data_IF_851869972571
#
_entry.id   IF_851869972571
#
_cell.length_a   1.000
_cell.length_b   1.000
_cell.length_c   1.000
_cell.angle_alpha   90.00
_cell.angle_beta   90.00
_cell.angle_gamma   90.00
#
_symmetry.space_group_name_H-M   'P 1'
#
loop_
_entity.id
_entity.type
_entity.pdbx_description
1 polymer ?
#
# COMPACT_ATOMS: atom_id res chain seq x y z
N UNK A 1 -0.93 -14.31 8.19
CA UNK A 1 0.06 -14.22 7.34
C UNK A 1 0.49 -12.55 8.21
N UNK A 2 -0.15 -11.48 7.50
CA UNK A 2 0.30 -9.78 8.10
C UNK A 2 0.42 -9.82 9.75
N UNK A 3 -0.14 -10.48 10.79
CA UNK A 3 0.24 -10.35 11.75
C UNK A 3 1.85 -10.61 12.03
N UNK A 4 1.80 -11.94 11.63
CA UNK A 4 3.34 -11.88 11.23
C UNK A 4 4.42 -11.22 11.16
N UNK A 5 4.11 -10.68 9.96
CA UNK A 5 4.80 -10.02 9.14
C UNK A 5 4.92 -8.48 9.93
N UNK A 6 3.89 -8.16 10.72
CA UNK A 6 3.43 -6.83 11.53
C UNK A 6 4.81 -6.83 12.74
N UNK A 7 4.41 -8.30 13.64
CA UNK A 7 5.64 -8.26 14.35
C UNK A 7 7.39 -8.09 13.83
N UNK A 8 7.42 -9.06 12.69
CA UNK A 8 8.58 -8.98 12.22
C UNK A 8 8.72 -7.44 11.76
N UNK A 9 8.19 -7.13 11.42
CA UNK A 9 8.52 -5.10 11.12
C UNK A 9 9.22 -4.38 12.20
N UNK A 10 8.41 -4.76 13.17
CA UNK A 10 8.42 -4.50 14.92
C UNK A 10 9.74 -4.39 15.10
N UNK A 11 10.38 -5.92 15.27
CA UNK A 11 11.63 -6.66 15.62
C UNK A 11 12.70 -6.04 14.80
N UNK A 12 12.13 -5.79 13.54
CA UNK A 12 13.63 -4.88 12.43
C UNK A 12 13.96 -3.88 12.94
N UNK A 13 12.57 -2.78 13.29
CA UNK A 13 12.68 -1.39 13.35
C UNK A 13 13.46 -1.12 15.02
N UNK A 14 13.22 -1.91 15.41
CA UNK A 14 13.74 -2.00 17.34
C UNK A 14 14.99 -2.55 17.29
N UNK A 15 15.30 -4.15 16.99
CA UNK A 15 16.34 -4.91 16.74
C UNK A 15 17.52 -3.56 15.88
N UNK A 16 17.14 -2.57 14.91
CA UNK A 16 18.22 -1.94 14.46
C UNK A 16 18.28 -0.38 14.81
N UNK A 17 17.86 -0.10 15.92
CA UNK A 17 17.63 1.50 16.62
C UNK A 17 16.81 1.99 15.60
N UNK A 18 15.95 1.83 14.63
CA UNK A 18 15.45 2.72 13.69
C UNK A 18 14.28 3.92 13.93
N UNK A 19 14.59 4.69 13.98
CA UNK A 19 13.76 6.04 14.63
C UNK A 19 13.31 6.26 13.49
N UNK A 20 11.63 6.98 14.35
CA UNK A 20 10.65 8.12 13.33
C UNK A 20 11.59 8.91 12.46
N UNK A 21 10.26 9.61 11.53
CA UNK A 21 10.95 10.78 10.66
C UNK A 21 10.70 11.89 11.83
N UNK A 22 11.44 12.91 11.57
CA UNK A 22 11.17 14.11 11.85
C UNK A 22 9.74 14.76 12.86
N UNK A 23 8.76 13.78 12.31
CA UNK A 23 7.26 14.62 12.76
C UNK A 23 6.70 12.91 13.80
N UNK A 24 7.79 12.35 14.12
CA UNK A 24 7.59 11.06 14.76
C UNK A 24 6.53 9.87 14.14
N UNK A 25 6.70 10.03 12.84
CA UNK A 25 6.18 9.06 11.95
C UNK A 25 7.22 7.57 11.77
N UNK A 26 6.78 6.45 11.94
CA UNK A 26 7.30 5.12 11.44
C UNK A 26 6.41 4.95 9.96
N UNK A 27 7.47 4.99 9.02
CA UNK A 27 7.20 5.05 7.71
C UNK A 27 7.89 4.08 6.76
N UNK A 28 7.26 2.89 6.49
CA UNK A 28 7.56 1.70 5.76
C UNK A 28 7.97 2.24 4.20
N UNK A 29 8.50 2.40 3.25
CA UNK A 29 8.40 2.75 2.20
C UNK A 29 8.01 1.33 1.21
N UNK A 30 7.26 1.02 0.48
CA UNK A 30 6.82 0.16 -0.30
C UNK A 30 7.41 0.08 -1.80
N UNK A 31 7.84 -0.53 -2.68
CA UNK A 31 8.40 -1.12 -3.69
C UNK A 31 8.38 -2.54 -4.05
N UNK A 32 6.37 -2.77 -4.19
CA UNK A 32 6.18 -3.80 -4.97
C UNK A 32 5.03 -3.90 -5.94
N UNK A 33 5.55 -4.94 -6.82
CA UNK A 33 4.06 -5.02 -7.99
C UNK A 33 2.63 -5.56 -6.81
N UNK A 34 1.47 -5.38 -7.31
CA UNK A 34 0.44 -5.66 -7.65
C UNK A 34 0.22 -7.39 -7.04
N UNK A 35 0.08 -7.90 -5.78
CA UNK A 35 0.25 -9.13 -5.30
C UNK A 35 -0.57 -9.32 -4.31
N UNK A 36 -1.36 -10.58 -3.71
CA UNK A 36 -1.38 -11.18 -2.56
C UNK A 36 -0.41 -10.33 -1.47
N UNK A 37 1.11 -10.70 -1.56
CA UNK A 37 2.29 -10.82 -1.33
C UNK A 37 2.03 -8.50 -0.80
N UNK A 38 1.66 -7.90 -1.40
CA UNK A 38 1.89 -6.53 -1.56
C UNK A 38 0.49 -6.10 -0.41
N UNK A 39 -0.83 -6.76 -0.48
CA UNK A 39 -1.57 -6.32 0.22
C UNK A 39 -1.70 -6.94 1.58
N UNK A 40 -0.70 -8.14 2.01
CA UNK A 40 -0.43 -8.68 3.05
C UNK A 40 0.55 -7.49 3.48
N UNK A 41 1.36 -7.06 2.99
CA UNK A 41 2.82 -6.42 3.33
C UNK A 41 1.94 -4.69 4.08
N UNK A 42 1.30 -4.30 3.07
CA UNK A 42 -0.48 -3.15 3.29
C UNK A 42 -0.58 -2.74 4.65
N UNK A 43 -1.04 -4.18 5.04
CA UNK A 43 -1.76 -4.75 6.08
C UNK A 43 -0.83 -4.91 7.33
N UNK A 44 0.39 -5.32 6.68
CA UNK A 44 1.23 -5.71 8.23
C UNK A 44 1.93 -4.41 8.74
N UNK A 45 2.30 -3.49 7.71
CA UNK A 45 2.61 -2.02 8.14
C UNK A 45 1.70 -1.47 9.12
N UNK A 46 0.14 -1.30 8.57
CA UNK A 46 -0.62 -0.65 9.39
C UNK A 46 -0.75 -1.18 10.69
N UNK A 47 -0.79 -2.74 10.62
CA UNK A 47 -0.92 -3.70 12.11
C UNK A 47 0.43 -3.31 12.78
N UNK A 48 1.65 -2.79 12.28
CA UNK A 48 2.66 -2.16 13.01
C UNK A 48 2.59 -0.99 14.07
N UNK A 49 1.96 -0.16 13.63
CA UNK A 49 1.56 1.02 14.12
C UNK A 49 1.93 1.84 12.77
N UNK A 50 2.45 1.54 11.62
CA UNK A 50 3.44 2.45 10.84
C UNK A 50 2.51 2.69 9.44
N UNK A 51 3.21 3.52 8.77
CA UNK A 51 2.69 4.29 7.52
C UNK A 51 2.84 3.24 6.10
N UNK A 52 2.22 3.47 4.73
CA UNK A 52 3.24 3.27 4.25
C UNK A 52 3.13 4.33 2.91
N UNK A 53 4.54 4.37 2.44
CA UNK A 53 4.70 4.98 1.08
C UNK A 53 4.74 3.93 -0.20
N UNK A 54 3.90 4.24 -1.03
CA UNK A 54 4.15 3.35 -1.77
C UNK A 54 5.20 4.04 -2.85
N UNK A 55 6.40 3.31 -3.73
CA UNK A 55 7.21 3.62 -4.34
C UNK A 55 6.90 2.87 -5.96
N UNK A 56 6.96 3.42 -6.80
CA UNK A 56 6.59 2.45 -8.62
C UNK A 56 7.77 2.52 -8.72
N UNK A 57 8.39 0.54 -8.88
CA UNK A 57 9.95 0.27 -9.20
C UNK A 57 10.23 1.31 -10.32
N UNK A 58 9.25 1.35 -11.44
CA UNK A 58 9.90 2.68 -12.59
C UNK A 58 10.07 3.89 -12.81
N UNK A 59 9.92 4.35 -11.51
CA UNK A 59 10.31 5.62 -11.19
C UNK A 59 11.57 5.84 -11.63
N UNK A 60 12.44 6.77 -12.07
CA UNK A 60 13.88 6.84 -12.34
C UNK A 60 14.35 7.57 -11.02
N UNK A 61 15.30 6.70 -10.96
CA UNK A 61 16.53 6.71 -10.00
C UNK A 61 16.17 8.22 -9.23
N UNK A 62 16.41 8.93 -9.73
CA UNK A 62 16.70 10.77 -9.18
C UNK A 62 15.27 10.56 -8.30
N UNK A 63 14.38 10.28 -8.45
CA UNK A 63 13.23 10.62 -8.05
C UNK A 63 12.65 9.71 -6.71
N UNK A 64 13.19 8.29 -7.04
CA UNK A 64 13.09 7.46 -5.66
C UNK A 64 14.12 7.54 -4.81
N UNK A 65 15.24 8.44 -5.37
CA UNK A 65 16.02 8.90 -3.83
C UNK A 65 15.79 10.14 -3.12
N UNK A 66 15.44 10.95 -3.81
CA UNK A 66 14.14 12.39 -3.57
C UNK A 66 13.11 12.13 -2.88
N UNK A 67 12.51 11.16 -3.02
CA UNK A 67 11.54 10.33 -2.09
C UNK A 67 11.75 10.16 -0.98
N UNK A 68 13.08 9.12 -1.09
CA UNK A 68 13.53 8.74 0.37
C UNK A 68 14.43 9.77 1.25
N UNK A 69 14.88 10.82 0.53
CA UNK A 69 15.72 11.85 1.25
C UNK A 69 14.49 12.36 1.83
N UNK A 70 13.43 13.16 1.79
CA UNK A 70 12.28 13.84 2.11
C UNK A 70 11.32 13.30 2.75
N UNK A 71 10.97 11.90 2.20
CA UNK A 71 10.19 11.15 3.75
C UNK A 71 10.84 10.43 4.55
N UNK A 72 12.37 10.37 4.76
CA UNK A 72 13.09 10.00 5.36
C UNK A 72 12.34 8.43 6.05
N UNK A 73 11.80 7.08 5.23
CA UNK A 73 10.99 5.88 5.60
C UNK A 73 12.49 5.18 6.72
N UNK A 74 11.77 4.25 7.35
CA UNK A 74 12.40 3.97 9.19
C UNK A 74 13.12 2.84 7.89
N UNK A 75 12.21 2.04 6.79
CA UNK A 75 12.77 1.21 6.04
C UNK A 75 11.79 0.71 4.60
N UNK A 76 12.61 0.08 3.90
CA UNK A 76 11.81 -0.39 2.30
C UNK A 76 12.03 -1.52 2.13
N UNK A 77 10.38 -1.92 2.17
CA UNK A 77 9.64 -3.51 1.34
C UNK A 77 10.00 -3.62 0.34
N UNK A 78 10.63 -4.65 -0.67
CA UNK A 78 10.65 -4.93 -1.97
C UNK A 78 10.34 -5.88 -2.50
N UNK A 79 9.64 -5.71 -3.78
CA UNK A 79 10.08 -7.78 -4.14
C UNK A 79 11.35 -7.68 -4.62
N UNK A 80 11.77 -9.05 -4.56
CA UNK A 80 12.96 -9.85 -4.79
C UNK A 80 13.87 -9.03 -5.84
N UNK A 81 12.83 -9.58 -7.11
CA UNK A 81 13.68 -8.96 -8.36
C UNK A 81 13.76 -7.31 -8.72
N UNK A 82 14.11 -6.51 -7.83
CA UNK A 82 13.92 -4.96 -7.71
C UNK A 82 15.53 -4.89 -6.58
N UNK A 83 16.26 -4.25 -7.30
CA UNK A 83 17.78 -3.86 -6.86
C UNK A 83 17.61 -2.95 -5.81
N UNK A 84 17.70 -3.46 -4.85
CA UNK A 84 18.25 -3.07 -3.23
C UNK A 84 19.20 -1.55 -3.21
N UNK A 85 20.27 -2.18 -4.57
CA UNK A 85 20.62 -0.64 -4.61
C UNK A 85 20.33 0.85 -5.08
N UNK A 86 19.18 0.53 -5.17
CA UNK A 86 17.78 2.02 -5.61
C UNK A 86 17.98 2.50 -4.29
N UNK A 87 17.85 2.23 -3.40
CA UNK A 87 17.22 2.35 -1.97
C UNK A 87 18.27 2.65 -1.06
N UNK A 88 19.62 2.86 -1.80
CA UNK A 88 20.82 3.15 -0.89
C UNK A 88 20.55 4.95 0.25
N UNK A 89 20.95 4.36 1.67
CA UNK A 89 20.99 4.90 2.88
C UNK A 89 19.58 4.45 3.32
N UNK A 90 18.97 3.89 2.52
CA UNK A 90 17.62 3.28 3.42
C UNK A 90 17.45 1.87 4.08
N UNK A 91 17.34 1.31 5.16
CA UNK A 91 17.50 -0.07 5.66
C UNK A 91 16.53 -0.55 4.62
N UNK A 92 16.59 -1.91 3.94
CA UNK A 92 16.11 -2.81 2.89
C UNK A 92 15.74 -4.04 3.05
N UNK A 93 14.61 -4.46 3.05
CA UNK A 93 14.07 -6.04 3.29
C UNK A 93 13.25 -6.27 2.11
N UNK A 94 13.51 -7.91 1.56
CA UNK A 94 12.78 -8.34 0.51
C UNK A 94 11.60 -8.80 0.86
N UNK A 95 10.66 -8.85 0.04
CA UNK A 95 8.85 -9.41 0.57
C UNK A 95 9.47 -11.24 0.68
N UNK A 96 10.33 -11.96 0.35
CA UNK A 96 10.73 -13.28 0.64
C UNK A 96 11.21 -13.35 1.93
N UNK A 97 12.35 -12.36 2.33
CA UNK A 97 13.17 -12.54 3.68
C UNK A 97 12.14 -11.86 4.41
N UNK A 98 11.24 -11.14 4.29
CA UNK A 98 9.98 -10.92 5.38
C UNK A 98 9.27 -11.42 5.88
N UNK A 99 8.93 -12.19 4.77
CA UNK A 99 7.50 -13.63 4.63
C UNK A 99 8.38 -14.91 5.67
N UNK A 100 9.63 -14.90 5.30
CA UNK A 100 10.56 -16.55 5.85
C UNK A 100 10.68 -16.17 7.31
N UNK A 101 11.13 -15.27 7.31
CA UNK A 101 11.34 -14.74 8.86
C UNK A 101 10.44 -14.77 10.02
N UNK A 102 9.47 -14.19 9.29
CA UNK A 102 7.90 -13.80 10.27
C UNK A 102 7.17 -15.25 10.39
N UNK A 103 7.82 -16.49 10.11
CA UNK A 103 6.65 -17.63 10.55
C UNK A 103 7.26 -18.23 11.10
N UNK A 104 8.48 -17.72 12.48
CA UNK A 104 8.50 -18.11 13.61
C UNK A 104 8.13 -17.05 14.74
N UNK A 105 7.36 -15.87 14.26
CA UNK A 105 6.70 -15.28 15.15
C UNK A 105 5.12 -15.80 14.91
N UNK A 106 4.50 -14.86 16.35
CA UNK A 106 3.12 -15.38 16.79
C UNK A 106 2.01 -14.83 15.54
N UNK A 107 1.21 -15.58 14.92
CA UNK A 107 0.28 -15.06 14.30
C UNK A 107 -1.51 -13.88 15.04
N UNK A 108 -0.69 -13.63 16.36
CA UNK A 108 -1.79 -13.03 16.91
C UNK A 108 -1.26 -11.45 16.38
N UNK A 109 -2.25 -10.81 16.64
CA UNK A 109 -2.38 -9.01 16.76
C UNK A 109 -1.53 -8.44 17.87
N UNK A 110 -0.67 -7.64 17.26
CA UNK A 110 0.36 -6.66 18.42
C UNK A 110 -0.65 -5.56 19.16
N UNK A 111 -0.50 -6.03 20.37
CA UNK A 111 -1.00 -4.95 21.69
C UNK A 111 -0.66 -3.85 21.40
N UNK A 112 -1.60 -3.02 21.62
CA UNK A 112 -0.94 -1.57 21.59
C UNK A 112 0.27 -1.20 22.18
N UNK A 113 0.86 -1.65 22.99
CA UNK A 113 2.58 -1.51 23.36
C UNK A 113 3.38 -1.49 22.66
N UNK A 114 2.98 -2.89 21.98
CA UNK A 114 4.25 -3.65 21.42
C UNK A 114 3.99 -2.85 19.64
N UNK A 115 3.46 -1.86 19.15
CA UNK A 115 3.12 -1.15 18.16
C UNK A 115 4.29 -0.40 17.87
N UNK A 116 4.48 0.17 16.86
CA UNK A 116 5.80 0.97 16.35
C UNK A 116 5.37 2.40 17.43
N UNK A 117 3.63 3.04 16.94
CA UNK A 117 3.17 3.68 17.39
C UNK A 117 1.52 3.38 17.69
N UNK A 118 1.37 3.42 19.05
CA UNK A 118 0.07 3.07 19.65
C UNK A 118 -0.73 4.72 19.14
N UNK A 119 -2.18 4.37 19.49
CA UNK A 119 -3.40 5.35 19.26
C UNK A 119 -3.61 5.26 17.54
N UNK A 120 -5.06 6.12 17.76
CA UNK A 120 -5.56 6.17 16.48
C UNK A 120 -5.31 8.03 15.34
N UNK A 121 -4.65 8.35 16.22
CA UNK A 121 -3.93 9.66 15.11
C UNK A 121 -2.48 9.75 14.56
N UNK A 122 -2.69 8.64 14.15
CA UNK A 122 -1.21 8.05 12.83
C UNK A 122 -1.52 8.51 11.59
N UNK A 123 -0.47 8.68 10.63
CA UNK A 123 -0.75 8.89 9.39
C UNK A 123 -1.07 7.30 9.25
N UNK A 124 -1.64 7.04 7.81
CA UNK A 124 -1.69 5.80 7.01
C UNK A 124 -0.98 5.46 6.01
N UNK A 125 -0.67 6.67 5.08
CA UNK A 125 -0.42 7.03 3.82
C UNK A 125 0.70 7.87 3.65
N UNK A 126 1.29 7.78 2.78
CA UNK A 126 2.25 8.53 2.62
C UNK A 126 2.35 8.68 0.62
N UNK A 127 1.60 9.70 0.39
CA UNK A 127 1.44 9.64 -1.76
C UNK A 127 2.61 10.90 -2.09
N UNK A 128 3.65 10.85 -3.46
CA UNK A 128 3.87 11.83 -3.90
C UNK A 128 3.43 12.16 -4.92
N UNK A 129 2.97 13.67 -4.91
CA UNK A 129 2.74 13.98 -6.47
C UNK A 129 3.56 14.58 -7.19
N UNK A 130 3.64 15.03 -7.93
CA UNK A 130 4.54 15.69 -8.48
C UNK A 130 4.91 17.05 -8.41
N UNK A 131 3.93 17.59 -7.74
CA UNK A 131 3.78 19.28 -7.39
C UNK A 131 3.72 20.12 -8.29
N UNK A 132 3.66 21.18 -8.38
CA UNK A 132 3.13 22.39 -9.15
C UNK A 132 4.24 22.78 -9.34
N UNK A 133 5.56 22.81 -8.58
CA UNK A 133 7.38 22.95 -8.56
C UNK A 133 8.00 22.46 -9.71
N UNK A 134 7.36 21.49 -9.65
CA UNK A 134 8.07 19.96 -10.55
C UNK A 134 8.91 19.09 -9.30
N UNK A 135 9.17 19.84 -8.50
CA UNK A 135 9.43 19.17 -6.83
C UNK A 135 8.30 18.33 -6.52
N UNK A 136 8.35 16.74 -6.32
CA UNK A 136 7.35 15.76 -5.58
C UNK A 136 7.45 16.46 -4.17
N UNK A 137 6.03 16.59 -3.55
CA UNK A 137 5.64 16.90 -2.18
C UNK A 137 5.00 15.51 -1.81
N UNK A 138 5.13 15.07 -0.74
CA UNK A 138 4.53 14.02 -0.05
C UNK A 138 3.44 14.40 0.76
N UNK A 139 2.42 13.95 0.25
CA UNK A 139 0.61 14.33 1.13
C UNK A 139 0.91 13.48 1.96
N UNK A 140 0.52 13.64 3.49
CA UNK A 140 -0.14 12.51 4.53
C UNK A 140 -1.32 12.53 4.39
N UNK A 141 -2.05 11.13 4.51
CA UNK A 141 -2.86 10.45 4.94
C UNK A 141 -3.14 10.15 6.53
N UNK A 142 -3.64 10.90 7.57
CA UNK A 142 -4.14 9.87 8.53
C UNK A 142 -5.23 9.07 8.12
N UNK A 143 -5.50 7.61 9.13
CA UNK A 143 -6.26 6.85 9.07
C UNK A 143 -7.54 7.13 9.11
N UNK A 144 -8.03 8.18 9.83
CA UNK A 144 -9.59 9.18 10.00
C UNK A 144 -9.57 9.60 8.56
N UNK A 145 -9.10 10.07 7.54
CA UNK A 145 -9.54 10.32 6.18
C UNK A 145 -9.71 9.68 5.61
N UNK A 146 -8.95 8.35 5.62
CA UNK A 146 -9.64 7.18 4.60
C UNK A 146 -10.98 6.67 5.30
N UNK A 147 -10.86 6.32 6.58
CA UNK A 147 -12.27 6.14 7.02
C UNK A 147 -13.24 7.00 6.67
N UNK A 148 -13.22 8.45 6.80
CA UNK A 148 -14.07 9.21 6.48
C UNK A 148 -14.90 8.86 5.26
N UNK A 149 -13.66 9.23 4.41
CA UNK A 149 -13.76 9.10 2.76
C UNK A 149 -14.65 7.68 2.56
N UNK A 150 -14.28 6.71 3.03
CA UNK A 150 -15.08 5.35 2.88
C UNK A 150 -16.54 5.03 3.40
N UNK A 151 -16.69 5.86 4.83
CA UNK A 151 -17.57 5.93 5.08
C UNK A 151 -18.80 6.62 4.56
N UNK A 152 -17.91 7.74 3.96
CA UNK A 152 -19.62 8.43 3.19
C UNK A 152 -19.93 7.32 1.89
N UNK A 153 -18.28 6.88 1.15
CA UNK A 153 -18.94 6.31 -0.19
C UNK A 153 -19.59 4.70 0.00
N UNK A 154 -19.53 4.11 1.39
CA UNK A 154 -20.44 3.40 1.95
C UNK A 154 -22.13 3.71 1.83
N UNK A 155 -21.91 4.67 2.45
CA UNK A 155 -23.53 5.56 2.73
C UNK A 155 -24.64 6.05 1.53
N UNK A 156 -23.32 6.27 0.23
CA UNK A 156 -23.44 7.03 -0.41
C UNK A 156 -23.79 6.00 -1.96
N UNK A 157 -23.36 4.99 -1.81
CA UNK A 157 -23.09 3.84 -2.87
C UNK A 157 -22.85 2.39 -2.12
N UNK A 158 -23.69 2.22 -1.16
CA UNK A 158 -23.66 1.08 -0.48
C UNK A 158 -22.82 -0.03 -1.81
N UNK A 159 -22.88 -1.20 -0.96
CA UNK A 159 -22.47 -2.57 -1.72
C UNK A 159 -23.83 -3.35 -1.71
N UNK A 160 -24.24 -4.31 -3.09
CA UNK A 160 -25.00 -4.87 -3.19
C UNK A 160 -24.84 -6.13 -2.55
N UNK A 161 -26.20 -7.37 -2.84
CA UNK A 161 -25.52 -8.45 -2.41
C UNK A 161 -25.10 -9.18 -3.58
N UNK A 162 -25.26 -8.26 -5.21
CA UNK A 162 -24.55 -9.18 -6.43
C UNK A 162 -22.96 -8.47 -6.15
N UNK A 163 -22.31 -7.72 -5.71
CA UNK A 163 -21.24 -7.32 -5.50
C UNK A 163 -20.55 -7.67 -4.22
N UNK A 164 -19.51 -8.93 -5.00
CA UNK A 164 -19.06 -10.00 -4.14
C UNK A 164 -17.37 -10.42 -4.19
N UNK A 165 -16.65 -9.32 -5.13
CA UNK A 165 -15.58 -8.87 -5.45
C UNK A 165 -15.56 -8.04 -6.03
N UNK A 166 -14.82 -6.91 -5.02
CA UNK A 166 -13.96 -5.85 -5.84
C UNK A 166 -12.79 -5.84 -6.54
N UNK A 167 -12.24 -4.83 -7.32
CA UNK A 167 -10.88 -4.93 -8.04
C UNK A 167 -10.13 -3.74 -7.87
N UNK A 168 -9.11 -4.27 -7.53
CA UNK A 168 -7.77 -3.38 -7.15
C UNK A 168 -6.42 -3.41 -8.15
N UNK A 169 -6.84 -2.17 -9.16
CA UNK A 169 -6.03 -2.38 -10.40
C UNK A 169 -5.40 -0.87 -10.23
N UNK A 170 -5.54 0.10 -10.23
CA UNK A 170 -4.80 1.13 -9.79
C UNK A 170 -3.64 1.33 -9.30
N UNK A 171 -2.69 1.97 -9.81
CA UNK A 171 -1.41 1.89 -9.45
C UNK A 171 -1.47 2.91 -7.96
N UNK A 172 -0.76 1.94 -7.01
CA UNK A 172 -0.48 1.72 -5.20
C UNK A 172 -0.41 3.28 -5.25
N UNK A 173 0.31 4.17 -6.11
CA UNK A 173 0.76 5.53 -6.00
C UNK A 173 -0.29 6.91 -6.36
N UNK A 174 -1.25 6.36 -6.60
CA UNK A 174 -2.63 7.12 -7.06
C UNK A 174 -3.88 6.77 -5.44
N UNK A 175 -4.54 8.05 -5.54
CA UNK A 175 -5.20 7.90 -4.42
C UNK A 175 -6.43 6.85 -4.25
N UNK A 176 -6.87 6.82 -5.50
CA UNK A 176 -7.78 6.01 -6.33
C UNK A 176 -7.57 4.35 -5.93
N UNK A 177 -6.25 3.62 -5.50
CA UNK A 177 -5.84 2.79 -5.00
C UNK A 177 -6.23 2.55 -3.10
N UNK A 178 -6.53 3.56 -2.80
CA UNK A 178 -7.27 3.42 -1.26
C UNK A 178 -8.68 2.98 -1.37
N UNK A 179 -9.79 3.63 -2.18
CA UNK A 179 -10.98 2.84 -2.40
C UNK A 179 -11.21 1.91 -3.03
N UNK A 180 -10.07 1.40 -3.92
CA UNK A 180 -10.49 0.11 -4.91
C UNK A 180 -9.89 -0.94 -3.76
N UNK A 181 -8.84 -0.53 -3.30
CA UNK A 181 -8.10 -1.61 -2.03
C UNK A 181 -9.41 -1.89 -0.97
N UNK A 182 -9.25 -0.69 0.03
CA UNK A 182 -9.71 -1.07 1.24
C UNK A 182 -10.84 -0.88 1.35
N UNK A 183 -11.65 -0.39 0.45
CA UNK A 183 -12.98 0.16 0.39
C UNK A 183 -13.50 -1.35 0.16
N UNK A 184 -13.46 -2.10 0.02
CA UNK A 184 -14.28 -3.90 -0.48
C UNK A 184 -13.99 -4.68 1.27
N UNK A 185 -12.38 -4.46 0.97
CA UNK A 185 -12.15 -5.32 1.78
C UNK A 185 -12.48 -5.22 3.78
N UNK A 186 -12.98 -3.83 3.70
CA UNK A 186 -13.26 -3.44 5.35
C UNK A 186 -14.71 -3.76 5.39
N UNK A 187 -15.35 -4.16 3.76
CA UNK A 187 -16.81 -4.50 3.83
C UNK A 187 -16.83 -6.07 4.16
N UNK A 188 -15.82 -6.74 4.37
CA UNK A 188 -15.70 -8.21 4.15
C UNK A 188 -15.76 -8.88 2.61
N UNK A 189 -15.54 -8.03 1.37
CA UNK A 189 -15.54 -8.47 -0.01
C UNK A 189 -14.20 -8.78 -0.18
N UNK A 190 -14.06 -9.92 -1.11
CA UNK A 190 -12.73 -10.06 -1.74
C UNK A 190 -12.24 -9.19 -2.85
N UNK A 191 -10.75 -9.10 -3.28
CA UNK A 191 -10.67 -8.00 -3.90
C UNK A 191 -9.97 -9.28 -5.16
N UNK A 192 -10.17 -8.62 -6.61
CA UNK A 192 -9.52 -9.03 -7.56
C UNK A 192 -8.21 -8.18 -7.64
N UNK A 193 -6.95 -8.27 -7.13
CA UNK A 193 -5.43 -7.93 -7.27
C UNK A 193 -4.84 -8.24 -9.21
N UNK A 194 -5.27 -6.84 -10.08
CA UNK A 194 -4.78 -6.68 -11.26
C UNK A 194 -3.34 -6.75 -11.45
N UNK A 195 -2.64 -7.15 -12.48
CA UNK A 195 -1.29 -7.08 -12.59
C UNK A 195 -1.17 -5.63 -13.13
N UNK A 196 0.03 -4.56 -13.47
CA UNK A 196 0.30 -3.96 -13.80
C UNK A 196 0.15 -4.19 -15.43
N UNK A 197 0.66 -5.28 -15.58
CA UNK A 197 0.52 -5.34 -17.55
C UNK A 197 -0.60 -5.78 -18.06
N UNK A 198 -1.67 -6.07 -17.24
CA UNK A 198 -3.42 -6.69 -17.59
C UNK A 198 -3.77 -5.09 -17.46
N UNK A 199 -3.51 -4.38 -16.65
CA UNK A 199 -4.34 -2.86 -16.92
C UNK A 199 -3.63 -2.03 -18.13
N UNK A 200 -2.89 -2.14 -18.27
CA UNK A 200 -2.18 -1.65 -19.98
C UNK A 200 -2.96 -1.90 -20.89
N UNK A 201 -3.37 -3.47 -20.97
CA UNK A 201 -4.47 -3.83 -22.44
C UNK A 201 -5.50 -4.04 -21.61
N UNK A 202 -6.17 -3.06 -22.78
CA UNK A 202 -7.59 -2.87 -21.98
C UNK A 202 -8.82 -4.21 -22.48
N UNK A 203 -8.19 -5.33 -23.38
CA UNK A 203 -9.04 -6.41 -24.16
C UNK A 203 -9.05 -7.41 -22.79
N UNK A 204 -7.61 -7.47 -22.59
CA UNK A 204 -7.57 -8.22 -21.44
C UNK A 204 -8.14 -7.82 -19.96
N UNK A 205 -7.88 -6.71 -19.87
CA UNK A 205 -8.89 -6.28 -18.68
C UNK A 205 -10.00 -6.26 -18.83
N UNK A 206 -11.11 -6.24 -19.58
CA UNK A 206 -12.41 -6.63 -19.81
C UNK A 206 -12.64 -7.78 -19.44
N UNK A 207 -11.82 -8.77 -20.40
CA UNK A 207 -11.61 -10.05 -20.19
C UNK A 207 -11.96 -10.41 -18.83
N UNK A 208 -11.09 -10.18 -17.91
CA UNK A 208 -10.57 -10.57 -16.77
C UNK A 208 -11.94 -9.61 -15.48
N UNK A 209 -12.27 -8.99 -15.74
CA UNK A 209 -13.46 -7.77 -15.17
C UNK A 209 -14.91 -9.15 -15.37
N UNK A 210 -15.03 -9.21 -16.56
CA UNK A 210 -16.47 -10.12 -16.51
C UNK A 210 -16.11 -11.46 -16.37
N UNK A 211 -15.37 -12.15 -16.37
CA UNK A 211 -14.77 -13.66 -15.97
C UNK A 211 -14.59 -13.41 -14.43
N UNK A 212 -14.92 -12.62 -13.73
CA UNK A 212 -14.55 -11.88 -12.01
C UNK A 212 -15.73 -11.26 -11.66
N UNK A 213 -16.74 -11.15 -13.01
CA UNK A 213 -18.02 -10.01 -12.62
C UNK A 213 -17.97 -9.21 -11.90
N UNK A 214 -16.89 -8.51 -12.14
CA UNK A 214 -16.84 -7.17 -11.39
C UNK A 214 -17.84 -6.05 -11.90
N UNK A 215 -18.59 -5.50 -10.45
CA UNK A 215 -19.30 -4.50 -10.88
C UNK A 215 -19.60 -3.05 -10.71
N UNK A 216 -18.33 -2.63 -9.91
CA UNK A 216 -17.97 -1.55 -9.30
C UNK A 216 -16.40 -1.06 -10.20
N UNK A 217 -16.14 -0.41 -10.75
CA UNK A 217 -15.17 0.02 -11.29
C UNK A 217 -14.95 1.76 -11.39
N UNK A 218 -13.70 2.09 -11.13
CA UNK A 218 -12.98 3.31 -11.04
C UNK A 218 -12.35 3.89 -12.17
N UNK A 219 -12.53 4.56 -13.04
CA UNK A 219 -12.03 4.91 -14.25
C UNK A 219 -11.74 6.52 -14.83
N UNK A 220 -10.20 6.12 -14.98
CA UNK A 220 -9.74 7.78 -15.10
C UNK A 220 -10.93 8.10 -16.77
N UNK A 221 -11.25 9.32 -17.50
CA UNK A 221 -11.57 9.49 -18.77
C UNK A 221 -10.95 8.67 -19.72
N UNK A 222 -9.73 8.63 -19.89
CA UNK A 222 -8.60 7.93 -21.21
C UNK A 222 -9.49 6.35 -20.84
N UNK A 223 -9.00 5.62 -19.93
CA UNK A 223 -9.29 4.56 -19.62
C UNK A 223 -10.97 4.11 -20.26
N UNK A 224 -11.59 4.95 -19.74
CA UNK A 224 -13.02 4.80 -20.35
C UNK A 224 -13.31 4.69 -20.98
N UNK A 225 -12.69 5.76 -22.03
CA UNK A 225 -12.09 5.53 -23.43
C UNK A 225 -12.19 4.69 -23.83
N UNK A 226 -11.07 3.77 -23.65
CA UNK A 226 -10.41 2.27 -24.37
C UNK A 226 -10.94 1.02 -23.87
N UNK A 227 -12.17 1.13 -22.58
CA UNK A 227 -12.96 -0.02 -22.74
C UNK A 227 -14.53 0.37 -23.37
N UNK A 228 -14.79 1.29 -24.09
CA UNK A 228 -15.98 1.30 -24.98
C UNK A 228 -15.71 1.00 -26.29
#
# INVERSE_FOLDING_TARGET
RANRAARLLVEETHGRFLQPNSDGDFIVAVCMQPSEALVTTLLAIWKAGGAYLPIDPSFPANRIHHILLEAKPTMVVRDDDIDAQRFQGTPTLSATELYAKSLQLSGSNLLSEEMLRGGNDHIAIVLYTSGSTGVPKGVRLPHENILNRLQWQWATFPYTSAETVGVFKTALTFVDSIAELWGPLMCGLAILVVPKAVTKDPQRLVALLEKYKIRRLVLVPTLLRSLL
#
